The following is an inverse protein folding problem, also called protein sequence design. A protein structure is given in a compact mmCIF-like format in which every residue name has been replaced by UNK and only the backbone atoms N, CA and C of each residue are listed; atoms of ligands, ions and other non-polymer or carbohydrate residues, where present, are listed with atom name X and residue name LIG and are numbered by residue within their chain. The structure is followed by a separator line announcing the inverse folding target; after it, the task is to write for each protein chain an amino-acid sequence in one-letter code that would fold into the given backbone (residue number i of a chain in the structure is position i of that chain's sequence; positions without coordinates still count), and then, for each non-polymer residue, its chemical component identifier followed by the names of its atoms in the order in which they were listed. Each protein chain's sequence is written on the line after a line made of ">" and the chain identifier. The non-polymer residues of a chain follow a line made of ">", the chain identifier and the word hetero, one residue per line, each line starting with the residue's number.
data_IF_073116908059
#
_entry.id   IF_073116908059
#
_cell.length_a   1.000
_cell.length_b   1.000
_cell.length_c   1.000
_cell.angle_alpha   90.00
_cell.angle_beta   90.00
_cell.angle_gamma   90.00
#
_symmetry.space_group_name_H-M   'P 1'
#
loop_
_entity.id
_entity.type
_entity.pdbx_description
1 polymer ?
#
# COMPACT_ATOMS: atom_id res chain seq x y z
N UNK A 1 0.65 25.33 26.69
CA UNK A 1 1.56 24.34 26.50
C UNK A 1 2.02 23.59 27.84
N UNK A 2 1.65 22.21 27.53
CA UNK A 2 1.97 21.34 29.13
C UNK A 2 3.16 21.40 29.74
N UNK A 3 3.52 21.95 31.28
CA UNK A 3 4.53 22.31 31.59
C UNK A 3 5.40 20.22 32.12
N UNK A 4 6.67 20.57 32.03
CA UNK A 4 7.42 19.30 32.44
C UNK A 4 7.67 18.81 33.43
N UNK A 5 7.16 20.51 34.50
CA UNK A 5 7.04 19.89 36.55
C UNK A 5 5.80 19.14 36.47
N UNK A 6 4.47 19.55 35.84
CA UNK A 6 3.39 18.58 36.40
C UNK A 6 3.34 17.02 36.16
N UNK A 7 4.44 16.86 35.39
CA UNK A 7 4.13 15.02 35.15
C UNK A 7 5.24 14.32 34.74
N UNK A 8 5.91 13.57 35.14
CA UNK A 8 6.66 12.40 34.54
C UNK A 8 6.46 11.90 33.28
N UNK A 9 5.48 12.05 32.85
CA UNK A 9 5.01 11.48 31.53
C UNK A 9 5.66 12.84 30.53
N UNK A 10 4.58 13.95 30.39
CA UNK A 10 4.81 15.24 30.26
C UNK A 10 6.53 15.19 30.16
N UNK A 11 7.33 15.70 30.71
CA UNK A 11 9.09 15.46 30.96
C UNK A 11 9.53 14.48 29.77
N UNK A 12 9.31 12.99 29.70
CA UNK A 12 9.42 11.82 29.32
C UNK A 12 9.17 12.12 27.51
N UNK A 13 7.81 12.79 27.46
CA UNK A 13 7.36 13.04 26.30
C UNK A 13 7.93 13.79 25.30
N UNK A 14 8.38 14.88 26.29
CA UNK A 14 9.36 16.25 25.64
C UNK A 14 10.54 15.72 25.29
N UNK A 15 11.07 14.96 26.12
CA UNK A 15 12.47 14.26 25.80
C UNK A 15 12.40 13.75 24.49
N UNK A 16 11.81 12.56 24.31
CA UNK A 16 11.45 11.83 22.96
C UNK A 16 10.90 13.08 21.99
N UNK A 17 10.25 13.66 22.11
CA UNK A 17 10.23 14.44 21.00
C UNK A 17 10.88 15.65 20.72
N UNK A 18 12.12 15.77 21.47
CA UNK A 18 13.19 16.68 21.10
C UNK A 18 14.47 15.77 20.58
N UNK A 19 14.30 14.64 20.73
CA UNK A 19 15.63 13.49 20.09
C UNK A 19 15.56 13.89 18.99
N UNK A 20 16.77 13.30 18.18
CA UNK A 20 16.99 14.07 16.50
C UNK A 20 16.41 12.63 15.97
N UNK A 21 16.42 11.41 16.91
CA UNK A 21 15.98 10.04 16.10
C UNK A 21 14.37 10.09 15.84
N UNK A 22 13.44 10.78 17.03
CA UNK A 22 12.52 10.60 16.52
C UNK A 22 11.43 11.98 15.39
N UNK A 23 12.80 13.07 15.13
CA UNK A 23 12.71 14.24 14.47
C UNK A 23 12.79 13.38 13.00
N UNK A 24 13.98 12.95 12.89
CA UNK A 24 14.56 11.76 11.89
C UNK A 24 13.21 10.48 11.09
N UNK A 25 12.50 9.94 11.90
CA UNK A 25 11.61 9.07 11.91
C UNK A 25 10.65 9.55 11.47
N UNK A 26 9.89 11.10 12.06
CA UNK A 26 8.87 11.85 11.44
C UNK A 26 8.94 12.44 10.13
N UNK A 27 10.58 13.11 10.12
CA UNK A 27 10.68 13.56 8.98
C UNK A 27 10.76 12.32 7.63
N UNK A 28 11.11 11.18 7.59
CA UNK A 28 10.97 9.84 7.16
C UNK A 28 9.71 9.60 6.54
N UNK A 29 8.58 9.51 7.63
CA UNK A 29 7.26 9.22 7.45
C UNK A 29 6.69 10.26 6.61
N UNK A 30 7.12 11.64 6.75
CA UNK A 30 6.34 12.67 6.30
C UNK A 30 6.59 12.76 4.56
N UNK A 31 8.24 12.81 4.47
CA UNK A 31 8.67 12.62 3.13
C UNK A 31 8.30 11.45 2.34
N UNK A 32 7.94 9.84 2.69
CA UNK A 32 7.96 8.86 1.72
C UNK A 32 6.78 8.34 2.11
N UNK A 33 6.37 7.77 3.53
CA UNK A 33 5.12 7.05 3.58
C UNK A 33 3.79 7.86 3.57
N UNK A 34 3.74 8.79 3.52
CA UNK A 34 2.21 10.13 2.82
C UNK A 34 1.77 9.16 1.71
N UNK A 35 2.60 8.80 0.59
CA UNK A 35 2.36 7.90 -0.37
C UNK A 35 1.07 6.76 -0.62
N UNK A 36 1.57 6.29 0.67
CA UNK A 36 0.79 4.53 1.31
C UNK A 36 -1.05 5.03 1.39
N UNK A 37 -1.27 5.61 2.45
CA UNK A 37 -2.71 5.94 2.78
C UNK A 37 -3.39 6.86 1.58
N UNK A 38 -2.74 7.60 0.45
CA UNK A 38 -3.06 8.29 -0.67
C UNK A 38 -3.77 7.27 -1.93
N UNK A 39 -2.13 6.10 -1.74
CA UNK A 39 -2.50 5.11 -2.92
C UNK A 39 -3.84 4.24 -2.52
N UNK A 40 -3.91 3.43 -1.07
CA UNK A 40 -5.32 2.53 -0.42
C UNK A 40 -6.36 3.67 -0.54
N UNK A 41 -6.61 5.09 -0.67
CA UNK A 41 -7.84 5.38 -1.02
C UNK A 41 -8.05 5.77 -2.42
N UNK A 42 -6.94 6.43 -3.57
CA UNK A 42 -7.10 5.88 -4.63
C UNK A 42 -7.62 4.28 -5.00
N UNK A 43 -7.39 3.25 -4.40
CA UNK A 43 -7.66 1.96 -4.87
C UNK A 43 -9.26 2.09 -4.13
N UNK A 44 -9.79 2.00 -3.30
CA UNK A 44 -10.84 2.54 -2.77
C UNK A 44 -11.96 3.28 -3.68
N UNK A 45 -11.55 3.83 -4.33
CA UNK A 45 -12.13 4.84 -5.20
C UNK A 45 -13.09 3.76 -5.92
N UNK A 46 -14.21 3.75 -6.29
CA UNK A 46 -15.24 3.23 -7.39
C UNK A 46 -15.03 3.53 -8.80
N UNK A 47 -15.34 2.83 -9.89
CA UNK A 47 -15.18 3.13 -11.23
C UNK A 47 -13.81 3.04 -11.31
N UNK A 48 -12.64 2.72 -10.78
CA UNK A 48 -11.28 2.43 -11.74
C UNK A 48 -11.49 1.49 -12.52
N UNK A 49 -10.33 1.47 -13.68
CA UNK A 49 -10.61 0.48 -14.65
C UNK A 49 -9.28 -0.41 -14.09
N UNK A 50 -9.33 -1.81 -14.57
CA UNK A 50 -8.64 -2.64 -13.54
C UNK A 50 -7.00 -2.48 -13.55
N UNK A 51 -6.90 -1.99 -15.57
CA UNK A 51 -5.42 -1.27 -15.98
C UNK A 51 -4.74 -0.05 -15.06
N UNK A 52 -5.82 0.37 -15.14
CA UNK A 52 -5.61 1.68 -13.89
C UNK A 52 -5.06 1.73 -13.33
N UNK A 53 -5.56 0.65 -12.23
CA UNK A 53 -5.51 0.27 -10.95
C UNK A 53 -3.44 -0.65 -11.05
N UNK A 54 -3.64 -1.51 -12.01
CA UNK A 54 -2.22 -2.24 -12.16
C UNK A 54 -0.88 -0.87 -11.99
N UNK A 55 -1.38 -0.34 -13.01
CA UNK A 55 0.06 1.00 -13.18
C UNK A 55 0.05 1.84 -12.01
N UNK A 56 -0.87 2.46 -11.21
CA UNK A 56 -0.95 3.18 -10.15
C UNK A 56 0.05 2.22 -9.06
N UNK A 57 -0.32 1.02 -9.14
CA UNK A 57 0.44 0.01 -8.13
C UNK A 57 1.76 -0.44 -8.65
N UNK A 58 2.30 -0.35 -9.77
CA UNK A 58 3.58 -0.55 -10.17
C UNK A 58 4.06 1.32 -9.90
N UNK A 59 3.64 1.69 -10.18
CA UNK A 59 4.19 3.40 -9.50
C UNK A 59 4.55 3.64 -8.57
N UNK A 60 3.79 2.97 -7.81
CA UNK A 60 3.98 2.85 -6.28
C UNK A 60 5.07 1.97 -5.74
N UNK A 61 5.38 1.11 -6.33
CA UNK A 61 6.28 -0.09 -6.52
C UNK A 61 7.75 0.59 -6.78
N UNK A 62 7.96 1.08 -7.83
CA UNK A 62 8.86 1.90 -8.31
C UNK A 62 8.95 3.16 -7.94
N UNK A 63 8.27 3.83 -6.94
CA UNK A 63 8.21 5.06 -6.37
C UNK A 63 9.03 4.03 -4.94
N UNK A 64 8.73 3.01 -4.01
CA UNK A 64 9.35 2.98 -2.93
C UNK A 64 11.02 2.03 -3.15
N UNK A 65 11.27 2.17 -4.64
CA UNK A 65 13.01 1.76 -4.73
C UNK A 65 13.07 3.27 -4.15
N UNK A 66 13.11 3.90 -4.45
CA UNK A 66 13.49 5.58 -3.95
C UNK A 66 13.88 5.49 -2.26
N UNK A 67 12.93 5.24 -1.55
CA UNK A 67 12.96 5.33 -0.01
C UNK A 67 14.44 5.08 0.32
N UNK A 68 14.85 6.12 1.16
CA UNK A 68 16.22 6.04 2.05
C UNK A 68 16.31 4.93 2.77
N UNK A 69 17.80 4.44 3.25
CA UNK A 69 17.80 3.84 4.99
C UNK A 69 17.25 2.96 4.99
N UNK A 70 17.96 2.09 6.06
CA UNK A 70 17.25 1.16 6.66
C UNK A 70 16.10 1.19 6.63
N UNK A 71 15.50 2.09 7.43
CA UNK A 71 13.98 2.09 7.04
C UNK A 71 12.78 1.97 5.89
N UNK A 72 13.10 2.70 4.84
CA UNK A 72 13.00 2.09 3.57
C UNK A 72 13.12 1.47 2.67
N UNK A 73 14.55 0.65 3.17
CA UNK A 73 15.05 -0.89 2.78
C UNK A 73 13.70 -1.80 3.45
N UNK A 74 13.60 -1.95 4.99
CA UNK A 74 12.73 -2.85 5.13
C UNK A 74 11.28 -2.52 5.15
N UNK A 75 10.65 -1.25 4.84
CA UNK A 75 9.04 -1.26 4.42
C UNK A 75 8.90 -1.66 2.88
N UNK A 76 10.01 -1.59 1.94
CA UNK A 76 9.98 -1.83 0.46
C UNK A 76 9.67 -3.63 1.09
N UNK A 77 11.28 -4.04 1.51
CA UNK A 77 11.04 -5.43 1.41
C UNK A 77 9.53 -6.01 2.02
N UNK A 78 9.10 -5.69 2.87
CA UNK A 78 7.48 -5.47 3.24
C UNK A 78 6.63 -5.69 2.03
N UNK A 79 6.58 -4.56 1.49
CA UNK A 79 5.99 -4.57 0.35
C UNK A 79 6.08 -5.54 -0.29
N UNK A 80 7.37 -6.55 -1.13
CA UNK A 80 7.26 -6.95 -1.99
C UNK A 80 7.41 -8.42 -1.03
N UNK A 81 7.28 -8.77 0.04
CA UNK A 81 6.98 -9.66 0.17
C UNK A 81 5.38 -10.30 0.55
N UNK A 82 5.16 -8.43 0.89
CA UNK A 82 3.12 -8.90 0.78
C UNK A 82 2.41 -9.28 -0.49
N UNK A 83 2.84 -8.61 -1.61
CA UNK A 83 2.65 -8.51 -2.99
C UNK A 83 3.33 -9.92 -3.32
N UNK A 84 4.34 -10.78 -2.99
CA UNK A 84 5.13 -11.91 -3.97
C UNK A 84 4.38 -12.78 -3.13
N UNK A 85 3.38 -13.01 -2.12
CA UNK A 85 2.91 -13.65 -1.30
C UNK A 85 1.22 -13.75 -1.68
N UNK A 86 1.39 -13.00 -2.61
CA UNK A 86 -0.53 -12.99 -3.14
C UNK A 86 -0.23 -13.27 -4.51
N UNK A 87 -0.65 -14.70 -4.71
CA UNK A 87 -0.87 -14.97 -6.03
C UNK A 87 -1.60 -14.70 -7.20
N UNK A 88 -2.57 -14.23 -6.33
CA UNK A 88 -3.87 -13.18 -6.88
C UNK A 88 -3.41 -12.12 -7.94
N UNK A 89 -2.61 -11.42 -6.87
CA UNK A 89 -1.91 -9.92 -7.53
C UNK A 89 -1.00 -10.67 -9.32
N UNK A 90 -0.39 -11.61 -8.88
CA UNK A 90 0.08 -12.11 -10.41
C UNK A 90 -0.74 -12.51 -11.47
N UNK A 91 -2.16 -13.00 -10.97
CA UNK A 91 -2.99 -12.71 -11.71
C UNK A 91 -3.58 -11.53 -12.17
N UNK A 92 -4.32 -10.60 -11.48
CA UNK A 92 -4.46 -9.65 -11.83
C UNK A 92 -3.59 -8.76 -13.14
N UNK A 93 -1.94 -8.83 -12.53
CA UNK A 93 -1.79 -8.56 -13.60
C UNK A 93 -1.11 -9.22 -15.20
N UNK A 94 -1.18 -10.30 -15.18
CA UNK A 94 -1.73 -10.76 -16.33
C UNK A 94 -3.07 -10.60 -17.07
N UNK A 95 -4.09 -10.69 -16.65
CA UNK A 95 -5.21 -10.05 -16.68
C UNK A 95 -5.27 -8.62 -17.25
N UNK A 96 -4.98 -7.87 -16.49
CA UNK A 96 -4.08 -6.27 -17.07
C UNK A 96 -3.49 -6.58 -18.16
N UNK A 97 -2.55 -7.09 -18.58
CA UNK A 97 -1.69 -7.05 -19.88
C UNK A 97 -2.84 -7.67 -21.03
N UNK A 98 -3.37 -9.15 -20.53
CA UNK A 98 -4.71 -9.25 -21.25
C UNK A 98 -5.40 -8.24 -22.01
N UNK A 99 -5.80 -7.40 -20.85
CA UNK A 99 -6.64 -5.97 -21.55
C UNK A 99 -6.28 -5.28 -22.15
N UNK A 100 -4.60 -5.13 -22.14
CA UNK A 100 -3.77 -4.43 -23.20
C UNK A 100 -3.51 -4.82 -24.46
N UNK A 101 -4.04 -6.26 -24.46
CA UNK A 101 -3.59 -6.35 -25.78
C UNK A 101 -2.37 -6.97 -25.33
N UNK A 102 -1.71 -7.36 -24.76
CA UNK A 102 -0.10 -7.97 -24.06
C UNK A 102 -0.35 -9.51 -23.81
N UNK A 103 0.61 -10.10 -24.16
CA UNK A 103 1.02 -11.44 -24.01
C UNK A 103 1.36 -11.53 -22.41
N UNK A 104 0.27 -12.46 -21.09
CA UNK A 104 -0.19 -12.49 -20.33
C UNK A 104 1.77 -13.66 -19.63
N UNK A 105 2.27 -13.40 -18.87
CA UNK A 105 3.25 -13.89 -18.38
C UNK A 105 2.91 -15.78 -18.13
N UNK A 106 1.87 -15.87 -17.58
CA UNK A 106 1.04 -17.08 -17.01
C UNK A 106 -0.45 -17.47 -18.13
N UNK A 107 -0.49 -18.84 -18.60
CA UNK A 107 -1.96 -18.89 -19.29
C UNK A 107 -2.89 -18.29 -18.59
N UNK A 108 -3.94 -18.03 -18.72
CA UNK A 108 -5.50 -17.56 -17.86
C UNK A 108 -6.26 -18.65 -18.63
N UNK A 109 -6.81 -19.05 -17.59
CA UNK A 109 -7.91 -19.86 -17.98
C UNK A 109 -8.93 -19.53 -18.19
N UNK A 110 -9.08 -18.33 -19.03
CA UNK A 110 -10.41 -17.00 -19.15
C UNK A 110 -10.33 -17.11 -20.69
N UNK A 111 -11.72 -16.97 -21.06
CA UNK A 111 -12.04 -16.65 -22.78
C UNK A 111 -12.31 -15.26 -22.57
N UNK A 112 -12.25 -15.19 -24.06
CA UNK A 112 -11.75 -13.27 -24.39
C UNK A 112 -13.23 -12.84 -23.15
N UNK A 113 -14.70 -13.33 -23.79
CA UNK A 113 -15.98 -12.96 -22.59
C UNK A 113 -15.54 -12.79 -21.27
N UNK A 114 -15.33 -13.81 -20.81
CA UNK A 114 -14.75 -13.55 -19.35
C UNK A 114 -13.84 -12.66 -19.24
N UNK A 115 -12.70 -12.74 -19.37
CA UNK A 115 -11.55 -11.23 -19.87
C UNK A 115 -12.66 -9.76 -19.76
N UNK A 116 -13.17 -9.94 -20.43
CA UNK A 116 -13.57 -8.32 -20.60
C UNK A 116 -14.79 -7.82 -19.27
N UNK A 117 -15.11 -8.77 -18.61
CA UNK A 117 -15.71 -8.54 -17.49
C UNK A 117 -15.10 -7.88 -16.33
N UNK A 118 -13.67 -8.18 -16.64
CA UNK A 118 -12.60 -7.28 -15.53
C UNK A 118 -12.34 -6.04 -15.72
N UNK A 119 -12.96 -5.35 -16.58
CA UNK A 119 -12.36 -4.02 -17.29
C UNK A 119 -11.89 -3.29 -16.31
N UNK A 120 -13.38 -3.17 -15.13
CA UNK A 120 -13.12 -2.48 -14.09
C UNK A 120 -12.81 -3.45 -12.64
N UNK A 121 -11.94 -2.55 -11.57
CA UNK A 121 -11.94 -3.40 -10.84
C UNK A 121 -12.77 -3.61 -10.19
N UNK A 122 -13.31 -5.14 -9.94
CA UNK A 122 -14.19 -5.87 -8.90
C UNK A 122 -14.24 -4.99 -7.76
N UNK A 123 -15.16 -4.57 -7.23
CA UNK A 123 -15.71 -3.69 -5.93
C UNK A 123 -16.28 -5.01 -5.51
N UNK A 124 -15.16 -5.16 -4.00
CA UNK A 124 -15.94 -6.74 -3.32
C UNK A 124 -15.96 -5.42 -2.37
N UNK A 125 -17.63 -5.23 -2.33
CA UNK A 125 -18.43 -4.34 -1.12
C UNK A 125 -17.98 -5.53 0.04
N UNK A 126 -16.46 -6.12 0.64
CA UNK A 126 -15.83 -5.81 1.92
C UNK A 126 -16.19 -4.88 2.41
N UNK A 127 -18.07 -4.39 2.95
CA UNK A 127 -17.82 -4.20 4.72
C UNK A 127 -16.66 -5.52 5.37
N UNK A 128 -15.27 -5.04 4.91
CA UNK A 128 -14.82 -5.53 6.22
C UNK A 128 -15.23 -4.69 7.48
N UNK A 129 -16.24 -5.17 7.98
CA UNK A 129 -16.55 -5.27 9.29
C UNK A 129 -15.75 -5.54 9.77
N UNK A 130 -14.83 -4.57 10.48
CA UNK A 130 -13.62 -4.35 11.17
C UNK A 130 -13.22 -5.73 12.35
N UNK A 131 -12.73 -6.86 11.51
CA UNK A 131 -12.39 -8.29 12.44
C UNK A 131 -11.07 -8.09 13.01
N UNK A 132 -11.14 -6.60 13.59
CA UNK A 132 -10.02 -6.36 14.27
C UNK A 132 -10.52 -6.34 15.47
N UNK A 133 -11.79 -6.92 16.13
CA UNK A 133 -12.37 -6.95 17.68
C UNK A 133 -12.58 -8.37 18.17
N UNK A 134 -11.53 -9.80 17.11
CA UNK A 134 -11.49 -10.88 17.60
C UNK A 134 -10.25 -11.38 18.13
N UNK A 135 -9.06 -10.45 18.77
CA UNK A 135 -8.57 -11.07 19.78
C UNK A 135 -9.09 -10.50 21.23
N UNK A 136 -9.63 -11.47 21.51
CA UNK A 136 -10.43 -11.53 22.91
C UNK A 136 -8.94 -12.52 24.08
#
# INVERSE_FOLDING_TARGET
>A
MFDKSDSQYIAKAKKSMASTETKAQLTFIKAYMDSTPQLISKLEYSEKELIQVVDEMKKFEDRATSWPGSIGTSVRNKLEYVLGRNPAWKTIIDISRSLKGEIPETPLSYTANELSNFKYLPLVSVDVERSFSRMK
#
